data_IF_398555099901
#
_entry.id   IF_398555099901
#
_cell.length_a   1.000
_cell.length_b   1.000
_cell.length_c   1.000
_cell.angle_alpha   90.00
_cell.angle_beta   90.00
_cell.angle_gamma   90.00
#
_symmetry.space_group_name_H-M   'P 1'
#
loop_
_entity.id
_entity.type
_entity.pdbx_description
1 polymer ?
#
# COMPACT_ATOMS: atom_id res chain seq x y z
N UNK A 1 -3.70 30.18 21.65
CA UNK A 1 -3.29 29.49 20.42
C UNK A 1 -4.51 30.48 19.62
N UNK A 2 -3.54 31.62 18.39
CA UNK A 2 -3.84 31.83 17.53
C UNK A 2 -3.68 32.00 16.17
N UNK A 3 -4.49 31.64 15.07
CA UNK A 3 -3.69 30.69 14.01
C UNK A 3 -4.79 31.28 12.93
N UNK A 4 -3.65 31.55 11.75
CA UNK A 4 -4.67 31.95 10.09
C UNK A 4 -3.52 30.79 8.78
N UNK A 5 -4.32 30.18 8.22
CA UNK A 5 -3.71 29.61 7.27
C UNK A 5 -4.67 29.42 6.49
N UNK A 6 -4.47 28.45 4.85
CA UNK A 6 -5.07 28.31 3.39
C UNK A 6 -5.91 26.79 3.89
N UNK A 7 -7.16 27.24 3.44
CA UNK A 7 -7.93 26.09 3.81
C UNK A 7 -7.89 24.52 2.82
N UNK A 8 -7.39 25.16 2.05
CA UNK A 8 -6.83 24.08 1.06
C UNK A 8 -5.64 22.88 1.89
N UNK A 9 -4.45 23.60 2.39
CA UNK A 9 -3.58 23.39 2.87
C UNK A 9 -4.04 22.47 3.79
N UNK A 10 -4.78 22.69 4.76
CA UNK A 10 -5.01 21.88 6.15
C UNK A 10 -6.15 21.37 5.21
N UNK A 11 -6.71 21.49 4.68
CA UNK A 11 -7.59 20.10 4.82
C UNK A 11 -6.95 18.52 3.74
N UNK A 12 -5.65 19.15 2.90
CA UNK A 12 -4.74 18.48 2.28
C UNK A 12 -3.94 17.39 3.90
N UNK A 13 -3.75 18.23 4.57
CA UNK A 13 -2.85 17.69 5.93
C UNK A 13 -3.49 17.05 6.76
N UNK A 14 -5.21 16.90 7.11
CA UNK A 14 -5.99 16.84 7.59
C UNK A 14 -6.16 15.01 6.95
N UNK A 15 -6.43 14.70 5.52
CA UNK A 15 -6.81 13.73 4.97
C UNK A 15 -5.58 12.89 5.27
N UNK A 16 -4.68 13.31 4.97
CA UNK A 16 -3.33 12.54 5.21
C UNK A 16 -3.22 12.23 6.40
N UNK A 17 -3.12 13.15 7.20
CA UNK A 17 -2.90 12.52 8.98
C UNK A 17 -4.19 12.00 9.59
N UNK A 18 -5.17 11.96 8.97
CA UNK A 18 -6.25 11.45 9.51
C UNK A 18 -6.41 9.45 9.01
N UNK A 19 -5.86 9.50 8.45
CA UNK A 19 -5.54 7.48 7.31
C UNK A 19 -4.50 6.62 8.80
N UNK A 20 -3.94 7.43 9.69
CA UNK A 20 -3.27 7.17 11.15
C UNK A 20 -4.09 6.42 11.74
N UNK A 21 -5.60 6.89 11.62
CA UNK A 21 -6.62 6.68 13.09
C UNK A 21 -7.73 5.73 12.43
N UNK A 22 -7.83 4.73 13.06
CA UNK A 22 -9.03 3.51 13.14
C UNK A 22 -10.55 3.61 13.52
N UNK A 23 -11.31 3.47 12.96
CA UNK A 23 -12.59 3.47 13.03
C UNK A 23 -13.33 3.62 14.25
N UNK A 24 -12.38 2.82 15.25
CA UNK A 24 -12.93 2.34 16.69
C UNK A 24 -12.32 2.34 17.20
N UNK A 25 -11.36 3.03 17.85
CA UNK A 25 -10.04 3.45 18.61
C UNK A 25 -10.49 2.34 19.99
N UNK A 26 -9.42 1.65 20.68
CA UNK A 26 -9.77 1.22 22.30
C UNK A 26 -9.82 2.10 22.76
N UNK A 27 -8.80 3.28 22.64
CA UNK A 27 -8.73 4.29 23.54
C UNK A 27 -9.08 5.67 22.76
N UNK A 28 -10.42 6.24 23.28
CA UNK A 28 -11.07 7.71 22.63
C UNK A 28 -9.74 8.58 22.29
N UNK A 29 -8.92 8.86 22.74
CA UNK A 29 -7.84 9.61 22.38
C UNK A 29 -7.46 9.71 20.62
N UNK A 30 -7.11 8.30 20.44
CA UNK A 30 -6.73 7.97 18.96
C UNK A 30 -7.48 8.36 18.11
N UNK A 31 -9.06 9.15 18.17
CA UNK A 31 -9.59 9.66 17.01
C UNK A 31 -9.20 10.73 17.23
N UNK A 32 -8.68 11.83 17.71
CA UNK A 32 -8.65 12.67 17.77
C UNK A 32 -7.37 13.26 17.06
N UNK A 33 -7.30 14.71 15.95
CA UNK A 33 -6.02 15.11 15.48
C UNK A 33 -5.21 16.25 16.38
N UNK A 34 -3.94 15.90 16.31
CA UNK A 34 -3.32 17.16 17.72
C UNK A 34 -2.48 17.97 16.65
N UNK A 35 -2.83 19.03 17.10
CA UNK A 35 -2.76 20.54 16.05
C UNK A 35 -1.74 20.91 16.60
N UNK A 36 -0.43 21.43 16.57
CA UNK A 36 1.00 22.40 17.21
C UNK A 36 0.97 23.66 15.80
N UNK A 37 0.78 24.70 16.95
CA UNK A 37 1.26 25.84 16.19
C UNK A 37 2.63 26.29 16.67
N UNK A 38 3.56 26.37 16.28
CA UNK A 38 4.90 26.79 16.40
C UNK A 38 5.83 27.50 15.69
N UNK A 39 6.40 28.54 15.65
CA UNK A 39 7.25 29.11 14.05
C UNK A 39 7.01 29.28 12.75
N UNK A 40 5.58 29.83 12.63
CA UNK A 40 4.97 30.17 11.45
C UNK A 40 5.08 28.71 10.83
N UNK A 41 4.65 27.76 11.63
CA UNK A 41 4.25 26.30 10.89
C UNK A 41 3.22 25.71 11.69
N UNK A 42 2.55 24.69 11.08
CA UNK A 42 1.27 24.45 11.62
C UNK A 42 1.35 22.89 11.31
N UNK A 43 1.52 22.07 12.27
CA UNK A 43 1.81 20.57 12.35
C UNK A 43 0.57 20.06 13.00
N UNK A 44 0.44 19.31 12.12
CA UNK A 44 -1.00 18.00 12.28
C UNK A 44 -0.64 16.89 12.41
N UNK A 45 -1.11 16.08 13.78
CA UNK A 45 -0.56 15.01 13.80
C UNK A 45 -1.95 14.25 13.73
N UNK A 46 -1.85 12.70 13.51
CA UNK A 46 -2.68 11.82 14.21
C UNK A 46 -1.64 10.27 14.37
N UNK A 47 -2.56 9.71 15.31
CA UNK A 47 -1.66 8.08 15.57
C UNK A 47 -2.60 7.55 15.85
N UNK A 48 -2.46 6.06 15.87
CA UNK A 48 -2.31 4.53 16.52
C UNK A 48 -1.85 3.94 17.45
N UNK A 49 -1.65 2.70 17.56
CA UNK A 49 -0.94 2.53 18.55
C UNK A 49 0.67 1.68 17.17
N UNK A 50 0.10 1.56 16.18
CA UNK A 50 0.67 1.44 15.31
C UNK A 50 1.69 1.94 14.37
N UNK A 51 0.90 3.22 13.74
CA UNK A 51 1.49 3.76 12.97
C UNK A 51 0.87 5.64 13.39
N UNK A 52 1.81 6.50 13.18
CA UNK A 52 1.79 7.70 13.26
C UNK A 52 1.84 8.65 12.28
N UNK A 53 0.90 9.65 11.77
CA UNK A 53 1.72 10.30 10.67
C UNK A 53 1.53 11.75 10.93
N UNK A 54 2.24 12.42 10.88
CA UNK A 54 2.51 14.04 10.63
C UNK A 54 2.83 14.68 9.38
N UNK A 55 1.81 15.92 9.57
CA UNK A 55 1.95 16.60 8.35
C UNK A 55 2.44 18.39 8.55
N UNK A 56 2.99 18.95 8.30
CA UNK A 56 3.23 20.93 8.16
C UNK A 56 2.88 21.05 6.95
N UNK A 57 2.31 22.35 7.44
CA UNK A 57 2.19 23.52 6.67
C UNK A 57 2.38 24.72 7.29
N UNK A 58 2.43 26.06 6.34
CA UNK A 58 2.64 27.27 6.57
C UNK A 58 1.59 27.84 7.13
N UNK A 59 2.12 28.55 8.15
CA UNK A 59 0.41 29.26 8.97
C UNK A 59 1.43 30.79 9.55
N UNK A 60 0.37 31.54 9.95
CA UNK A 60 0.51 32.71 10.48
C UNK A 60 -0.18 32.68 11.60
N UNK A 61 1.02 32.54 13.00
CA UNK A 61 0.57 32.22 14.25
C UNK A 61 0.56 33.63 15.03
N UNK A 62 -0.26 34.37 15.54
CA UNK A 62 -0.22 35.80 16.38
C UNK A 62 -0.11 34.84 17.69
N UNK A 63 -0.60 33.73 17.75
CA UNK A 63 -0.11 32.99 19.68
C UNK A 63 0.34 31.45 19.14
N UNK A 64 1.61 30.83 19.54
CA UNK A 64 1.28 29.71 19.82
C UNK A 64 0.99 28.97 20.92
N UNK A 65 1.11 27.30 21.04
CA UNK A 65 -0.05 26.76 21.30
C UNK A 65 -0.03 25.54 20.62
N UNK A 66 -1.36 23.92 21.34
CA UNK A 66 -1.24 23.13 20.96
C UNK A 66 -3.01 23.00 20.93
N UNK A 67 -3.74 21.89 20.54
CA UNK A 67 -5.02 21.73 20.85
C UNK A 67 -5.56 20.18 20.21
N UNK A 68 -6.04 19.40 20.84
CA UNK A 68 -6.80 18.25 20.43
C UNK A 68 -8.22 18.15 20.16
N UNK A 69 -8.64 17.75 18.57
CA UNK A 69 -9.75 17.60 18.30
C UNK A 69 -10.69 16.23 17.74
N UNK A 70 -11.47 15.95 17.53
CA UNK A 70 -11.86 14.78 16.98
C UNK A 70 -11.95 15.07 15.14
N UNK A 71 -11.05 14.34 15.11
CA UNK A 71 -10.56 14.18 13.67
C UNK A 71 -11.99 13.81 12.64
N UNK A 72 -13.06 13.60 12.85
CA UNK A 72 -13.95 13.35 12.31
C UNK A 72 -14.72 14.59 12.20
N UNK A 73 -15.19 15.55 13.43
CA UNK A 73 -16.12 16.89 13.18
C UNK A 73 -14.75 17.89 12.26
N UNK A 74 -13.56 17.96 12.81
CA UNK A 74 -12.88 18.81 12.40
C UNK A 74 -12.68 18.15 10.51
N UNK A 75 -12.08 17.26 9.97
CA UNK A 75 -11.94 16.46 8.75
C UNK A 75 -13.32 17.13 7.82
N UNK A 76 -14.50 17.16 8.30
CA UNK A 76 -15.70 17.11 7.42
C UNK A 76 -16.08 19.02 7.81
N UNK A 77 -15.76 19.61 9.12
CA UNK A 77 -15.40 20.64 9.07
C UNK A 77 -14.74 21.39 7.81
N UNK A 78 -13.58 21.49 7.82
CA UNK A 78 -12.65 22.00 7.40
C UNK A 78 -12.73 21.65 5.48
N UNK A 79 -13.21 20.55 5.44
CA UNK A 79 -13.43 20.13 3.94
C UNK A 79 -14.80 20.97 2.87
N UNK A 80 -15.56 21.53 4.22
CA UNK A 80 -16.55 22.11 3.97
C UNK A 80 -16.71 23.62 3.67
N UNK A 81 -15.89 24.29 3.71
CA UNK A 81 -15.13 25.62 3.90
C UNK A 81 -15.31 26.28 2.43
N UNK A 82 -15.78 27.51 2.80
CA UNK A 82 -15.80 27.97 1.11
C UNK A 82 -14.89 29.34 0.93
N UNK A 83 -14.38 29.55 2.01
CA UNK A 83 -13.16 30.25 1.70
C UNK A 83 -11.65 29.38 1.75
N UNK A 84 -10.73 30.55 1.02
CA UNK A 84 -9.64 30.59 0.58
C UNK A 84 -8.69 30.56 1.85
N UNK A 85 -9.24 31.06 3.28
CA UNK A 85 -8.55 30.91 4.67
C UNK A 85 -9.30 30.94 5.28
N UNK A 86 -8.88 30.44 6.65
CA UNK A 86 -9.40 30.38 8.04
C UNK A 86 -8.47 30.88 8.96
N UNK A 87 -9.00 31.33 9.87
CA UNK A 87 -8.73 31.76 11.45
C UNK A 87 -8.93 30.55 12.86
N UNK A 88 -8.31 30.10 13.61
CA UNK A 88 -8.74 29.18 14.47
C UNK A 88 -7.95 29.89 15.55
N UNK A 89 -9.39 30.05 16.71
CA UNK A 89 -8.89 30.65 18.04
C UNK A 89 -9.29 29.72 19.00
N UNK A 90 -8.38 28.98 19.94
CA UNK A 90 -8.47 28.28 21.37
C UNK A 90 -9.10 29.59 22.34
N UNK A 91 -10.34 29.09 22.81
CA UNK A 91 -11.20 29.16 24.30
C UNK A 91 -10.69 28.31 25.25
N UNK A 92 -9.63 28.86 25.90
CA UNK A 92 -9.54 28.15 27.38
C UNK A 92 -10.62 27.90 28.35
N UNK A 93 -11.77 28.94 28.57
CA UNK A 93 -12.84 28.94 29.55
C UNK A 93 -13.70 28.03 28.94
N UNK A 94 -13.78 27.97 27.57
CA UNK A 94 -15.13 27.17 27.10
C UNK A 94 -14.74 25.77 26.85
N UNK A 95 -13.24 25.09 26.89
CA UNK A 95 -12.52 24.26 26.35
C UNK A 95 -13.15 23.90 24.64
N UNK A 96 -12.67 24.91 24.15
CA UNK A 96 -13.39 24.81 22.62
C UNK A 96 -12.49 25.40 21.26
N UNK A 97 -12.60 25.24 20.42
CA UNK A 97 -11.75 25.83 19.42
C UNK A 97 -13.22 27.04 18.18
N UNK A 98 -12.78 28.48 18.27
CA UNK A 98 -13.82 28.45 17.12
C UNK A 98 -13.05 28.92 15.80
N UNK A 99 -13.14 28.43 14.59
CA UNK A 99 -12.96 28.11 13.31
C UNK A 99 -13.99 29.51 12.27
N UNK A 100 -13.32 30.55 12.38
CA UNK A 100 -13.64 31.86 11.45
C UNK A 100 -13.52 31.33 9.97
N UNK A 101 -14.60 31.58 9.10
CA UNK A 101 -13.71 31.68 7.49
C UNK A 101 -14.58 32.16 6.98
N UNK A 102 -14.29 33.42 6.52
CA UNK A 102 -15.45 34.54 5.96
C UNK A 102 -15.99 35.27 6.72
N UNK A 103 -17.46 35.27 6.69
CA UNK A 103 -18.70 35.47 7.57
C UNK A 103 -18.82 34.67 8.63
N UNK A 104 -18.57 32.86 8.06
CA UNK A 104 -19.08 31.91 9.37
C UNK A 104 -18.38 31.89 10.02
N UNK A 105 -18.99 31.40 11.33
CA UNK A 105 -17.98 30.82 12.54
C UNK A 105 -18.54 29.75 13.24
N UNK A 106 -17.56 28.93 13.50
CA UNK A 106 -17.95 27.63 14.41
C UNK A 106 -17.14 27.83 15.49
N UNK A 107 -17.83 26.40 16.57
CA UNK A 107 -17.40 25.79 17.43
C UNK A 107 -16.89 24.67 17.42
N UNK A 108 -16.09 24.48 17.90
CA UNK A 108 -15.50 22.46 18.36
C UNK A 108 -14.99 22.56 19.76
N UNK A 109 -15.66 21.62 20.62
CA UNK A 109 -15.04 20.98 21.86
C UNK A 109 -13.57 20.44 21.92
N UNK A 110 -12.68 20.73 22.36
CA UNK A 110 -11.37 19.63 22.54
C UNK A 110 -11.69 19.00 23.12
N UNK A 111 -10.47 18.05 23.03
CA UNK A 111 -10.01 16.55 23.67
C UNK A 111 -9.11 17.18 24.96
N UNK A 112 -9.22 16.17 25.74
CA UNK A 112 -8.18 16.66 26.61
C UNK A 112 -6.53 16.72 26.05
N UNK A 113 -5.47 17.20 25.72
CA UNK A 113 -4.20 17.43 24.93
C UNK A 113 -3.60 17.24 25.85
N UNK A 114 -3.94 16.77 27.46
CA UNK A 114 -2.74 15.79 27.91
C UNK A 114 -2.39 14.08 27.99
N UNK A 115 -4.21 13.62 27.80
CA UNK A 115 -3.81 12.20 27.20
C UNK A 115 -3.64 11.91 25.91
N UNK A 116 -2.91 13.18 25.24
CA UNK A 116 -2.17 13.24 23.84
C UNK A 116 -1.15 12.21 23.48
N UNK A 117 -0.52 11.30 23.40
CA UNK A 117 0.66 10.59 23.43
C UNK A 117 1.89 11.58 22.49
N UNK A 118 3.00 11.57 22.93
CA UNK A 118 3.77 12.29 22.27
C UNK A 118 4.17 11.43 21.24
N UNK A 119 4.53 12.52 19.42
CA UNK A 119 4.74 11.99 18.52
C UNK A 119 6.08 11.28 18.61
N UNK A 120 6.22 9.79 17.79
CA UNK A 120 7.32 9.42 18.13
C UNK A 120 8.39 10.23 17.69
N UNK A 121 9.64 10.59 17.73
CA UNK A 121 10.80 10.67 17.43
C UNK A 121 12.15 10.21 17.92
N UNK A 122 12.85 10.14 16.83
CA UNK A 122 13.89 9.41 17.15
C UNK A 122 15.60 9.64 16.14
N UNK A 123 16.48 9.76 16.62
CA UNK A 123 17.78 10.18 16.28
C UNK A 123 18.24 8.43 15.49
N UNK A 124 18.32 8.58 14.25
CA UNK A 124 18.39 7.90 13.02
C UNK A 124 19.70 7.36 13.48
N UNK A 125 19.86 6.00 13.59
CA UNK A 125 21.71 5.43 13.61
C UNK A 125 21.87 5.22 11.95
N UNK A 126 20.56 4.91 11.52
CA UNK A 126 20.42 4.28 10.07
C UNK A 126 19.51 5.33 9.56
N UNK A 127 20.25 5.79 8.46
CA UNK A 127 18.78 6.62 7.51
C UNK A 127 19.25 6.52 5.89
N UNK A 128 18.46 5.45 5.12
CA UNK A 128 18.31 5.29 3.88
C UNK A 128 17.64 6.38 2.97
N UNK A 129 18.74 6.92 1.99
CA UNK A 129 17.72 7.46 0.64
C UNK A 129 17.65 7.24 -0.30
N UNK A 130 16.17 6.95 -0.67
CA UNK A 130 15.64 6.34 -1.96
C UNK A 130 14.85 7.22 -3.02
N UNK A 131 15.06 7.07 -4.10
CA UNK A 131 13.82 8.25 -4.96
C UNK A 131 12.48 7.81 -4.81
N UNK A 132 11.85 8.57 -5.07
CA UNK A 132 10.23 8.22 -4.69
C UNK A 132 9.46 7.35 -5.74
N UNK A 133 9.98 7.58 -7.26
CA UNK A 133 9.68 6.74 -8.38
C UNK A 133 10.37 5.58 -7.92
N UNK A 134 11.61 4.79 -7.39
CA UNK A 134 11.52 3.42 -6.96
C UNK A 134 10.91 3.13 -6.44
N UNK A 135 10.29 3.85 -4.87
CA UNK A 135 9.73 3.18 -3.75
C UNK A 135 8.60 3.17 -4.40
N UNK A 136 7.61 3.91 -5.21
CA UNK A 136 6.56 3.77 -5.78
C UNK A 136 6.24 2.74 -6.55
N UNK A 137 7.32 2.10 -7.50
CA UNK A 137 7.37 1.12 -8.29
C UNK A 137 7.42 0.11 -7.51
N UNK A 138 8.38 0.00 -6.56
CA UNK A 138 8.80 -1.41 -5.63
C UNK A 138 7.21 -1.70 -5.00
N UNK A 139 6.58 -0.83 -4.58
CA UNK A 139 5.24 -1.00 -3.89
C UNK A 139 4.02 -0.83 -4.70
N UNK A 140 4.33 -0.32 -6.05
CA UNK A 140 3.29 -0.94 -6.78
C UNK A 140 3.30 -2.54 -7.06
N UNK A 141 4.24 -2.73 -7.47
CA UNK A 141 4.42 -3.90 -7.74
C UNK A 141 4.71 -5.56 -6.97
N UNK A 142 4.33 -5.24 -5.48
CA UNK A 142 4.19 -6.03 -4.61
C UNK A 142 2.96 -6.12 -3.74
N UNK A 143 2.81 -4.60 -3.05
CA UNK A 143 1.96 -4.63 -2.15
C UNK A 143 0.46 -5.61 -2.65
N UNK A 144 -0.70 -5.65 -3.51
CA UNK A 144 -1.26 -6.09 -4.08
C UNK A 144 -1.36 -7.99 -3.44
N UNK A 145 0.05 -8.35 -3.21
CA UNK A 145 0.45 -9.92 -3.21
C UNK A 145 -0.11 -10.20 -1.64
N UNK A 146 0.47 -9.03 -1.03
CA UNK A 146 -0.10 -8.94 0.73
C UNK A 146 -1.31 -10.07 1.29
N UNK A 147 -1.14 -10.80 2.24
CA UNK A 147 -2.69 -11.01 3.03
C UNK A 147 -3.11 -9.81 3.41
N UNK A 148 -4.68 -10.21 3.58
CA UNK A 148 -5.50 -9.37 4.66
C UNK A 148 -6.01 -10.12 5.93
N UNK A 149 -5.50 -11.57 6.04
CA UNK A 149 -5.30 -12.22 7.27
C UNK A 149 -4.78 -11.94 8.50
N UNK A 150 -5.24 -10.88 9.32
CA UNK A 150 -4.48 -10.62 10.61
C UNK A 150 -3.85 -11.93 11.64
N UNK A 151 -4.76 -12.76 11.41
CA UNK A 151 -3.72 -14.04 12.20
C UNK A 151 -2.60 -14.58 11.70
N UNK A 152 -2.36 -14.15 10.48
CA UNK A 152 -0.80 -14.40 9.91
C UNK A 152 -0.40 -13.19 9.64
N UNK A 153 0.40 -12.51 10.23
CA UNK A 153 0.61 -11.00 10.36
C UNK A 153 2.14 -10.90 9.57
N UNK A 154 3.13 -11.75 9.48
CA UNK A 154 4.15 -12.08 8.80
C UNK A 154 3.73 -11.60 7.12
N UNK A 155 2.61 -12.09 7.00
CA UNK A 155 2.03 -11.99 5.82
C UNK A 155 1.05 -10.41 4.76
N UNK A 156 0.92 -9.93 5.91
CA UNK A 156 0.25 -8.90 5.88
C UNK A 156 1.27 -7.51 5.75
N UNK A 157 2.85 -8.00 5.68
CA UNK A 157 3.73 -6.76 5.42
C UNK A 157 4.53 -7.40 4.23
N UNK A 158 5.09 -6.15 4.01
CA UNK A 158 6.12 -6.84 2.83
C UNK A 158 7.60 -6.78 3.48
N UNK A 159 8.12 -7.74 3.26
CA UNK A 159 9.73 -7.89 3.14
C UNK A 159 10.52 -7.44 2.57
N UNK A 160 11.52 -6.15 2.93
CA UNK A 160 11.97 -5.05 2.51
C UNK A 160 13.74 -5.86 2.15
N UNK A 161 14.32 -6.34 1.89
CA UNK A 161 15.89 -6.76 1.75
C UNK A 161 16.57 -5.79 1.03
N UNK A 162 17.51 -5.05 1.45
CA UNK A 162 18.79 -4.48 0.83
C UNK A 162 19.99 -5.31 1.16
N UNK A 163 20.54 -6.44 -0.49
CA UNK A 163 21.87 -6.55 -0.18
C UNK A 163 22.51 -6.78 -1.48
N UNK A 164 23.53 -7.08 -1.29
CA UNK A 164 24.27 -7.27 -2.85
C UNK A 164 23.84 -6.15 -4.22
N UNK A 165 23.97 -4.87 -3.72
CA UNK A 165 23.77 -3.85 -4.13
C UNK A 165 22.33 -3.47 -5.19
N UNK A 166 21.35 -4.20 -4.58
CA UNK A 166 20.00 -4.37 -4.88
C UNK A 166 18.92 -4.07 -3.86
N UNK A 167 17.73 -3.50 -4.07
CA UNK A 167 16.80 -3.49 -2.76
C UNK A 167 15.62 -4.13 -3.60
N UNK A 168 14.97 -5.26 -2.82
CA UNK A 168 13.89 -6.07 -2.80
C UNK A 168 12.60 -6.05 -2.20
N UNK A 169 11.72 -5.77 -2.91
CA UNK A 169 10.66 -6.03 -2.15
C UNK A 169 9.60 -7.26 -2.46
N UNK A 170 9.09 -8.11 -1.31
CA UNK A 170 8.20 -9.41 -1.54
C UNK A 170 7.38 -8.96 -0.83
N UNK A 171 6.11 -9.50 -1.46
CA UNK A 171 5.15 -9.69 -0.55
C UNK A 171 4.48 -11.09 -0.97
N UNK A 172 3.85 -11.52 -0.12
CA UNK A 172 3.08 -12.98 -0.47
C UNK A 172 1.90 -12.82 0.31
N UNK A 173 0.93 -13.67 0.38
CA UNK A 173 -0.07 -14.15 0.80
C UNK A 173 0.03 -15.74 1.30
N UNK A 174 0.71 -16.26 0.37
CA UNK A 174 0.61 -17.85 0.77
C UNK A 174 -0.13 -18.51 -0.50
N UNK A 175 -0.69 -18.40 -1.31
CA UNK A 175 -1.24 -18.67 -2.57
C UNK A 175 -0.46 -17.74 -3.79
N UNK A 176 0.03 -16.55 -3.37
CA UNK A 176 0.96 -16.18 -4.79
C UNK A 176 2.06 -14.98 -3.82
N UNK A 177 2.97 -14.84 -4.46
CA UNK A 177 4.03 -14.38 -3.88
C UNK A 177 4.31 -13.07 -5.43
N UNK A 178 4.65 -11.93 -5.20
CA UNK A 178 5.25 -11.24 -6.19
C UNK A 178 6.69 -10.61 -5.48
N UNK A 179 7.82 -10.66 -6.25
CA UNK A 179 8.94 -9.97 -5.94
C UNK A 179 9.92 -8.91 -6.99
N UNK A 180 9.98 -7.67 -6.81
CA UNK A 180 10.59 -6.70 -7.53
C UNK A 180 11.76 -6.50 -6.55
N UNK A 181 12.46 -6.50 -7.34
CA UNK A 181 14.23 -5.51 -7.43
C UNK A 181 14.37 -4.50 -8.35
N UNK A 182 15.29 -3.75 -7.18
CA UNK A 182 15.86 -2.56 -8.03
C UNK A 182 17.50 -2.30 -7.69
N UNK A 183 18.17 -1.80 -8.75
CA UNK A 183 19.61 -1.49 -8.18
C UNK A 183 19.81 -0.33 -7.21
N UNK A 184 20.59 -0.48 -5.89
CA UNK A 184 20.47 0.14 -4.79
C UNK A 184 21.90 0.48 -4.78
N UNK A 185 22.49 1.92 -4.23
CA UNK A 185 23.91 1.69 -4.24
C UNK A 185 24.12 2.20 -2.94
N UNK A 186 23.37 2.10 -1.60
CA UNK A 186 23.79 2.23 -0.47
C UNK A 186 24.35 0.37 -0.26
N UNK A 187 25.37 0.96 0.66
CA UNK A 187 26.32 -0.02 1.32
C UNK A 187 25.45 -1.05 2.69
N UNK A 188 24.20 -0.55 2.93
CA UNK A 188 23.67 -1.10 4.22
C UNK A 188 22.75 -2.61 3.82
N UNK A 189 23.29 -3.59 4.58
CA UNK A 189 22.38 -4.38 4.75
C UNK A 189 21.09 -4.24 5.55
N UNK A 190 20.17 -4.51 4.58
CA UNK A 190 18.97 -4.39 5.81
C UNK A 190 18.06 -5.43 5.94
N UNK A 191 17.48 -6.11 6.63
CA UNK A 191 16.18 -6.60 6.31
C UNK A 191 14.84 -6.76 6.92
N UNK A 192 13.88 -5.83 7.13
CA UNK A 192 12.66 -5.50 7.56
C UNK A 192 11.19 -6.18 6.73
N UNK A 193 10.20 -6.38 7.97
CA UNK A 193 8.97 -6.48 7.44
C UNK A 193 7.52 -5.13 7.75
N UNK A 194 7.78 -4.47 6.35
CA UNK A 194 6.89 -3.55 7.07
C UNK A 194 5.37 -3.61 6.52
N UNK A 195 4.52 -3.24 7.48
CA UNK A 195 3.18 -3.62 6.94
C UNK A 195 2.51 -3.09 5.77
N UNK A 196 2.00 -3.68 5.12
CA UNK A 196 1.25 -3.09 3.82
C UNK A 196 0.23 -2.28 3.98
N UNK A 197 -0.15 -1.79 5.19
CA UNK A 197 -1.42 -0.44 5.15
C UNK A 197 -0.47 0.45 5.17
N UNK A 198 1.17 0.73 5.90
CA UNK A 198 2.14 1.71 5.99
C UNK A 198 2.09 2.30 4.53
N UNK A 199 3.15 1.14 4.05
CA UNK A 199 3.52 1.24 2.66
C UNK A 199 2.59 2.14 1.21
N UNK A 200 1.19 1.32 1.57
CA UNK A 200 0.03 2.06 1.08
C UNK A 200 0.23 3.39 1.37
N UNK A 201 0.75 4.17 2.52
CA UNK A 201 0.12 5.55 2.66
C UNK A 201 1.46 6.15 2.53
N UNK A 202 2.36 5.42 2.09
CA UNK A 202 3.84 5.83 1.44
C UNK A 202 3.38 6.22 0.48
N UNK A 203 3.14 5.17 -0.51
CA UNK A 203 2.64 4.99 -1.86
C UNK A 203 1.61 6.70 -2.32
N UNK A 204 0.77 6.71 -1.43
CA UNK A 204 -0.16 7.75 -1.66
C UNK A 204 0.18 9.13 -1.68
N UNK A 205 1.29 9.44 -0.66
CA UNK A 205 2.18 10.48 -0.62
C UNK A 205 3.37 10.81 -1.99
N UNK A 206 3.51 9.99 -2.31
CA UNK A 206 4.40 10.04 -3.44
C UNK A 206 3.73 10.64 -5.21
N UNK A 207 3.85 11.52 -5.41
CA UNK A 207 2.62 11.81 -6.23
C UNK A 207 4.08 11.61 -7.79
N UNK A 208 4.98 11.95 -7.81
CA UNK A 208 6.02 11.58 -8.79
C UNK A 208 5.99 12.74 -9.51
N UNK A 209 5.81 14.16 -9.60
CA UNK A 209 5.38 14.84 -10.56
C UNK A 209 7.07 15.96 -10.41
N UNK A 210 7.39 15.88 -9.30
CA UNK A 210 8.71 16.35 -9.00
C UNK A 210 9.87 15.10 -8.26
N UNK A 211 10.57 14.60 -9.04
CA UNK A 211 11.74 13.99 -8.13
C UNK A 211 11.89 14.32 -6.85
N UNK A 212 12.07 13.42 -5.91
CA UNK A 212 12.07 13.97 -4.45
C UNK A 212 12.95 12.40 -3.80
N UNK A 213 13.56 12.75 -2.54
CA UNK A 213 14.02 11.86 -2.23
C UNK A 213 13.37 11.56 -0.79
N UNK A 214 12.99 9.79 -0.75
CA UNK A 214 12.23 9.83 0.33
C UNK A 214 13.48 8.99 1.61
N UNK A 215 13.50 9.82 2.64
CA UNK A 215 14.31 9.36 3.70
C UNK A 215 13.43 8.09 4.35
N UNK A 216 14.15 7.15 4.38
CA UNK A 216 13.94 6.36 5.44
C UNK A 216 14.34 5.52 6.85
N UNK A 217 14.24 6.05 7.85
CA UNK A 217 15.15 6.11 9.36
C UNK A 217 14.61 4.81 10.01
N UNK A 218 15.55 4.16 10.45
CA UNK A 218 15.42 2.65 11.53
C UNK A 218 15.88 3.02 12.87
N UNK A 219 14.89 2.44 13.86
CA UNK A 219 15.32 2.67 14.80
C UNK A 219 14.72 1.16 15.70
N UNK A 220 15.84 0.24 15.92
CA UNK A 220 15.30 -0.81 16.71
C UNK A 220 14.01 -1.87 15.90
N UNK A 221 12.65 -1.82 16.38
CA UNK A 221 11.50 -2.25 15.42
C UNK A 221 10.58 -1.33 14.92
N UNK A 222 11.02 0.23 14.92
CA UNK A 222 10.61 1.13 14.11
C UNK A 222 11.29 1.54 12.89
N UNK A 223 10.25 2.31 11.78
CA UNK A 223 10.98 2.55 10.75
C UNK A 223 9.99 4.63 11.21
N UNK A 224 10.51 5.21 10.37
CA UNK A 224 10.12 6.77 10.06
C UNK A 224 10.67 6.91 8.72
N UNK A 225 9.46 7.64 7.83
CA UNK A 225 9.83 7.62 6.73
C UNK A 225 9.27 9.13 6.46
N UNK A 226 10.09 10.29 6.15
CA UNK A 226 10.29 11.33 5.37
C UNK A 226 10.04 11.85 4.23
N UNK A 227 8.65 12.51 4.02
CA UNK A 227 8.22 12.54 2.35
C UNK A 227 8.19 14.14 2.50
N UNK A 228 8.50 15.01 1.81
CA UNK A 228 8.63 16.40 1.89
C UNK A 228 8.29 17.02 3.27
N UNK A 229 7.33 17.45 3.82
CA UNK A 229 6.41 17.82 4.62
C UNK A 229 5.98 16.59 5.53
N UNK A 230 5.71 15.24 5.41
CA UNK A 230 5.01 14.77 5.54
C UNK A 230 6.29 13.20 6.44
N UNK A 231 5.12 13.04 7.69
CA UNK A 231 6.63 11.76 8.27
C UNK A 231 5.82 10.69 8.78
N UNK A 232 5.97 9.75 8.64
CA UNK A 232 5.47 8.52 8.67
C UNK A 232 5.99 7.78 9.61
N UNK A 233 5.62 7.35 10.81
CA UNK A 233 6.25 6.76 11.61
C UNK A 233 5.34 5.10 12.27
N UNK A 234 6.09 4.06 11.67
CA UNK A 234 5.71 2.61 12.22
C UNK A 234 6.65 1.93 12.73
N UNK A 235 5.35 0.88 13.89
CA UNK A 235 5.98 -0.47 13.86
C UNK A 235 6.52 -1.57 12.68
N UNK A 236 7.15 -2.37 12.90
CA UNK A 236 7.56 -3.17 11.91
C UNK A 236 6.94 -4.36 11.93
N UNK A 237 6.75 -5.59 11.48
CA UNK A 237 5.81 -6.54 12.00
C UNK A 237 7.41 -7.56 12.48
N UNK A 238 7.03 -7.72 13.16
CA UNK A 238 8.24 -8.75 14.15
C UNK A 238 8.10 -10.31 14.06
N UNK A 239 9.04 -10.78 13.33
CA UNK A 239 9.33 -12.41 12.86
C UNK A 239 10.36 -12.35 12.02
N UNK A 240 10.38 -14.24 11.86
CA UNK A 240 11.33 -14.44 10.24
C UNK A 240 10.60 -14.61 9.12
N UNK A 241 10.52 -13.53 8.08
CA UNK A 241 9.90 -14.34 7.25
C UNK A 241 10.30 -15.35 6.14
N UNK A 242 9.56 -16.78 5.40
CA UNK A 242 9.57 -17.75 4.92
C UNK A 242 10.85 -17.38 3.92
N UNK A 243 11.52 -18.24 3.73
CA UNK A 243 12.24 -18.30 2.38
C UNK A 243 11.87 -18.04 1.33
N UNK A 244 11.37 -16.87 0.82
CA UNK A 244 10.74 -17.43 -0.67
C UNK A 244 11.91 -17.56 -1.68
N UNK A 245 12.38 -17.75 -1.72
CA UNK A 245 13.34 -18.29 -2.60
C UNK A 245 12.82 -20.02 -3.01
N UNK A 246 12.32 -20.51 -1.81
CA UNK A 246 12.44 -21.73 -2.06
C UNK A 246 10.96 -22.43 -3.08
N UNK A 247 10.18 -21.24 -2.90
CA UNK A 247 8.90 -21.41 -3.62
C UNK A 247 8.96 -21.51 -5.09
N UNK A 248 10.45 -20.95 -5.52
CA UNK A 248 10.86 -20.36 -7.60
C UNK A 248 11.28 -21.69 -7.60
N UNK A 249 10.87 -22.44 -8.94
CA UNK A 249 10.75 -23.74 -9.26
C UNK A 249 12.37 -22.98 -10.30
N UNK A 250 13.44 -24.15 -10.50
CA UNK A 250 14.95 -23.58 -10.89
C UNK A 250 14.45 -23.90 -12.06
N UNK A 251 13.91 -24.86 -12.46
CA UNK A 251 12.96 -25.19 -13.99
C UNK A 251 11.78 -25.22 -14.28
N UNK A 252 11.60 -25.19 -15.56
CA UNK A 252 10.10 -25.42 -16.36
C UNK A 252 10.51 -26.06 -17.46
N UNK A 253 8.83 -27.71 -17.48
CA UNK A 253 9.24 -27.93 -18.76
C UNK A 253 8.22 -27.44 -19.42
N UNK A 254 7.69 -26.42 -19.29
CA UNK A 254 6.37 -25.55 -20.08
C UNK A 254 7.03 -24.33 -20.21
N UNK A 255 6.96 -23.46 -20.85
CA UNK A 255 6.94 -22.10 -21.33
C UNK A 255 5.56 -21.60 -22.39
N UNK A 256 5.06 -20.96 -21.70
CA UNK A 256 4.13 -19.97 -22.46
C UNK A 256 4.21 -18.50 -23.07
N UNK A 257 3.78 -17.75 -23.83
CA UNK A 257 4.39 -16.57 -24.49
C UNK A 257 2.93 -16.02 -24.82
N UNK A 258 2.28 -15.08 -24.21
CA UNK A 258 0.97 -14.85 -24.30
C UNK A 258 1.23 -13.27 -24.08
N UNK A 259 0.12 -12.27 -25.02
CA UNK A 259 -0.16 -11.49 -24.84
C UNK A 259 -1.07 -10.92 -23.42
N UNK A 260 -0.72 -10.01 -22.69
CA UNK A 260 -0.74 -8.94 -21.32
C UNK A 260 -2.33 -8.80 -21.37
N UNK A 261 -3.26 -8.30 -22.47
CA UNK A 261 -4.25 -7.63 -22.50
C UNK A 261 -5.54 -8.36 -23.01
N UNK A 262 -4.49 -8.97 -23.99
CA UNK A 262 -5.60 -10.75 -24.52
C UNK A 262 -6.33 -11.68 -23.29
N UNK A 263 -5.19 -11.74 -22.76
CA UNK A 263 -5.15 -12.70 -21.71
C UNK A 263 -5.94 -12.43 -20.11
N UNK A 264 -5.52 -11.24 -19.75
CA UNK A 264 -6.68 -10.33 -19.31
C UNK A 264 -7.74 -10.31 -19.49
N UNK A 265 -8.39 -9.63 -20.56
CA UNK A 265 -9.27 -9.90 -20.90
C UNK A 265 -10.82 -10.62 -20.73
N UNK A 266 -9.54 -11.98 -21.31
CA UNK A 266 -10.26 -13.65 -21.64
C UNK A 266 -10.18 -13.89 -19.87
N UNK A 267 -9.49 -13.73 -18.64
CA UNK A 267 -9.86 -13.83 -17.71
C UNK A 267 -10.95 -13.28 -17.18
N UNK A 268 -11.17 -11.86 -17.30
CA UNK A 268 -11.78 -11.28 -16.80
C UNK A 268 -13.45 -11.96 -17.56
N UNK A 269 -13.58 -11.85 -18.44
CA UNK A 269 -14.58 -12.20 -19.18
C UNK A 269 -15.48 -13.70 -18.29
N UNK A 270 -14.32 -14.66 -18.51
CA UNK A 270 -14.59 -16.12 -17.86
C UNK A 270 -14.52 -16.29 -16.71
N UNK A 271 -14.38 -15.12 -16.01
CA UNK A 271 -14.56 -14.84 -14.28
C UNK A 271 -16.01 -14.43 -13.94
N UNK A 272 -16.69 -13.93 -14.47
CA UNK A 272 -18.16 -13.88 -14.36
C UNK A 272 -18.73 -14.69 -14.05
N UNK A 273 -18.46 -15.98 -15.01
CA UNK A 273 -19.34 -17.65 -14.69
C UNK A 273 -18.75 -18.36 -13.68
N UNK A 274 -17.80 -17.56 -13.03
CA UNK A 274 -17.18 -18.11 -11.42
C UNK A 274 -18.35 -18.05 -10.60
N UNK A 275 -18.52 -18.90 -9.35
CA UNK A 275 -19.76 -19.11 -7.75
C UNK A 275 -18.31 -17.30 -7.89
N UNK A 276 -19.62 -17.21 -6.82
CA UNK A 276 -19.87 -15.20 -6.15
C UNK A 276 -19.02 -16.02 -5.28
N UNK A 277 -18.03 -15.05 -4.48
CA UNK A 277 -16.74 -15.20 -3.35
C UNK A 277 -15.25 -14.78 -3.37
N UNK A 278 -14.50 -15.28 -2.57
CA UNK A 278 -13.23 -14.98 -2.73
C UNK A 278 -12.56 -16.10 -3.64
N UNK A 279 -13.22 -16.91 -4.06
CA UNK A 279 -12.49 -17.75 -5.00
C UNK A 279 -13.27 -18.04 -6.36
N UNK A 280 -12.90 -16.97 -7.41
CA UNK A 280 -13.58 -17.11 -8.45
C UNK A 280 -12.28 -18.02 -9.14
N UNK A 281 -12.77 -19.29 -9.41
CA UNK A 281 -11.74 -20.61 -9.97
C UNK A 281 -12.06 -20.20 -11.56
N UNK A 282 -10.94 -20.17 -12.36
CA UNK A 282 -10.94 -20.37 -14.01
C UNK A 282 -9.93 -21.26 -13.82
N UNK A 283 -10.08 -22.74 -15.22
CA UNK A 283 -9.46 -23.58 -15.77
C UNK A 283 -8.81 -23.15 -17.20
N UNK A 284 -7.50 -23.52 -16.65
CA UNK A 284 -6.99 -23.25 -17.96
C UNK A 284 -6.42 -24.33 -18.79
N UNK A 285 -6.59 -24.83 -20.13
CA UNK A 285 -5.88 -25.61 -20.92
C UNK A 285 -4.89 -24.95 -21.83
N UNK A 286 -3.39 -25.23 -21.14
CA UNK A 286 -2.05 -24.55 -22.56
C UNK A 286 -2.09 -25.46 -23.24
N UNK A 287 -1.61 -25.58 -24.60
CA UNK A 287 -1.62 -26.22 -25.59
C UNK A 287 -0.53 -25.63 -26.75
N UNK A 288 0.30 -25.45 -28.06
CA UNK A 288 1.30 -25.17 -28.37
C UNK A 288 0.57 -23.72 -29.02
N UNK A 289 -0.30 -23.47 -29.42
CA UNK A 289 -0.79 -22.25 -29.96
C UNK A 289 -2.02 -21.45 -29.64
N UNK A 290 -2.27 -22.23 -28.39
CA UNK A 290 -3.52 -21.91 -27.46
C UNK A 290 -3.75 -21.73 -26.15
N UNK A 291 -3.94 -20.97 -25.56
CA UNK A 291 -4.90 -21.19 -24.10
C UNK A 291 -6.41 -20.98 -24.19
N UNK A 292 -6.77 -22.19 -23.83
CA UNK A 292 -8.27 -22.04 -23.71
C UNK A 292 -8.41 -21.79 -22.27
N UNK A 293 -9.44 -21.09 -21.94
CA UNK A 293 -9.66 -20.83 -20.63
C UNK A 293 -11.16 -20.69 -20.10
N UNK A 294 -11.74 -21.51 -19.23
CA UNK A 294 -13.12 -21.52 -18.80
C UNK A 294 -13.49 -21.53 -17.03
N UNK A 295 -15.02 -21.58 -16.99
CA UNK A 295 -15.02 -21.12 -16.00
C UNK A 295 -16.50 -21.77 -15.83
N UNK A 296 -17.46 -22.22 -14.61
CA UNK A 296 -18.74 -22.72 -14.33
C UNK A 296 -19.35 -22.57 -13.46
N UNK A 297 -20.52 -22.09 -13.54
CA UNK A 297 -21.12 -21.97 -12.06
C UNK A 297 -22.40 -22.96 -12.11
N UNK A 298 -23.09 -23.55 -11.57
CA UNK A 298 -24.45 -24.20 -11.67
C UNK A 298 -25.65 -22.76 -11.66
N UNK A 299 -25.10 -22.61 -10.68
CA UNK A 299 -26.21 -20.67 -10.51
C UNK A 299 -26.13 -19.75 -11.99
N UNK A 300 -25.01 -19.69 -12.38
CA UNK A 300 -24.81 -18.51 -13.13
C UNK A 300 -24.33 -18.98 -15.32
N UNK A 301 -24.00 -20.28 -15.05
CA UNK A 301 -23.38 -20.75 -16.42
C UNK A 301 -21.70 -20.98 -16.95
N UNK A 302 -21.52 -20.89 -17.69
CA UNK A 302 -20.73 -21.55 -18.17
C UNK A 302 -19.53 -20.37 -19.56
N UNK A 303 -18.70 -19.78 -19.17
CA UNK A 303 -18.25 -19.16 -19.99
C UNK A 303 -16.12 -20.09 -20.52
N UNK A 304 -16.29 -19.81 -21.54
CA UNK A 304 -14.95 -20.04 -22.59
C UNK A 304 -14.60 -18.59 -23.80
N UNK A 305 -13.63 -18.47 -23.03
CA UNK A 305 -12.28 -18.19 -24.09
C UNK A 305 -10.99 -18.91 -24.18
N UNK A 306 -10.83 -18.43 -25.45
CA UNK A 306 -9.56 -19.23 -26.77
C UNK A 306 -8.56 -17.74 -26.62
N UNK A 307 -7.41 -18.01 -26.08
CA UNK A 307 -6.43 -16.51 -26.62
C UNK A 307 -4.96 -17.39 -27.55
N UNK A 308 -4.51 -16.76 -28.00
CA UNK A 308 -3.30 -17.43 -29.03
C UNK A 308 -2.23 -17.06 -27.87
N UNK A 309 -1.26 -18.30 -27.48
CA UNK A 309 -0.09 -18.10 -27.38
C UNK A 309 1.15 -18.85 -28.11
N UNK A 310 2.37 -19.28 -27.98
CA UNK A 310 3.44 -19.69 -28.30
C UNK A 310 3.92 -20.70 -26.77
N UNK A 311 3.95 -22.20 -27.38
CA UNK A 311 3.87 -22.69 -26.20
C UNK A 311 5.55 -23.74 -26.52
N UNK A 312 6.11 -23.55 -25.09
CA UNK A 312 7.42 -24.62 -25.89
C UNK A 312 7.42 -25.79 -24.75
N UNK A 313 7.13 -26.47 -24.54
CA UNK A 313 6.68 -28.34 -23.80
C UNK A 313 5.69 -28.73 -24.18
N UNK A 314 5.31 -29.81 -23.43
CA UNK A 314 3.96 -30.36 -23.24
C UNK A 314 2.30 -29.74 -23.20
N UNK A 315 1.65 -30.16 -23.14
CA UNK A 315 0.29 -29.53 -23.05
C UNK A 315 -0.02 -29.88 -21.32
N UNK A 316 -0.54 -28.65 -20.95
CA UNK A 316 -1.11 -28.67 -19.60
C UNK A 316 -2.22 -28.13 -19.43
N UNK A 317 -2.91 -28.90 -18.36
CA UNK A 317 -4.23 -28.39 -17.16
C UNK A 317 -3.69 -28.05 -16.26
N UNK A 318 -4.39 -26.93 -15.97
CA UNK A 318 -4.18 -25.87 -14.56
C UNK A 318 -5.47 -25.20 -14.44
N UNK A 319 -5.27 -24.95 -12.76
CA UNK A 319 -6.43 -24.27 -12.53
C UNK A 319 -6.16 -22.74 -11.23
N UNK A 320 -6.77 -21.83 -11.74
CA UNK A 320 -6.33 -20.68 -10.67
C UNK A 320 -7.44 -19.75 -9.60
N UNK A 321 -7.17 -18.80 -9.00
CA UNK A 321 -7.82 -17.76 -8.25
C UNK A 321 -7.79 -16.73 -9.58
N UNK A 322 -9.12 -16.21 -10.69
CA UNK A 322 -8.52 -15.51 -11.22
C UNK A 322 -8.59 -14.20 -10.76
N UNK A 323 -8.58 -13.36 -9.56
CA UNK A 323 -8.07 -12.75 -9.10
C UNK A 323 -6.90 -12.48 -9.39
N UNK A 324 -5.50 -13.77 -8.49
CA UNK A 324 -4.71 -13.78 -8.94
C UNK A 324 -3.67 -13.89 -10.10
N UNK A 325 -4.41 -14.22 -10.86
CA UNK A 325 -3.89 -13.97 -12.29
C UNK A 325 -4.13 -12.17 -12.60
N UNK A 326 -5.63 -12.08 -12.58
CA UNK A 326 -5.33 -10.37 -13.27
C UNK A 326 -5.16 -9.26 -12.19
N UNK A 327 -4.64 -9.98 -10.54
CA UNK A 327 -3.66 -9.02 -10.61
C UNK A 327 -2.57 -8.69 -10.74
N UNK A 328 -1.53 -9.79 -11.28
CA UNK A 328 -0.39 -9.72 -11.78
C UNK A 328 -0.27 -9.42 -13.30
N UNK A 329 -1.68 -9.81 -14.23
CA UNK A 329 -1.25 -9.22 -15.89
C UNK A 329 -1.73 -7.43 -15.30
N UNK A 330 -2.57 -7.04 -14.43
CA UNK A 330 -2.75 -5.42 -14.52
C UNK A 330 -1.52 -4.68 -13.94
N UNK A 331 -0.57 -5.62 -13.40
CA UNK A 331 0.43 -4.96 -12.68
C UNK A 331 2.47 -5.60 -13.50
N UNK A 332 1.85 -5.50 -14.94
CA UNK A 332 3.06 -6.27 -16.04
C UNK A 332 2.91 -4.94 -16.63
N UNK A 333 3.85 -4.10 -17.12
CA UNK A 333 4.02 -2.99 -17.95
C UNK A 333 5.04 -3.50 -19.35
N UNK A 334 4.40 -4.71 -20.05
CA UNK A 334 4.76 -5.04 -21.20
C UNK A 334 3.81 -5.66 -21.91
N UNK A 335 3.85 -6.24 -22.63
CA UNK A 335 3.10 -6.41 -23.60
C UNK A 335 2.65 -7.93 -23.44
N UNK A 336 3.77 -8.50 -23.86
CA UNK A 336 3.44 -9.85 -23.70
C UNK A 336 4.50 -10.44 -21.96
N UNK A 337 3.44 -11.38 -21.58
CA UNK A 337 4.04 -12.55 -20.38
C UNK A 337 4.33 -13.45 -20.98
N UNK A 338 5.10 -14.09 -19.89
CA UNK A 338 5.65 -15.73 -20.07
C UNK A 338 5.40 -16.24 -18.71
N UNK A 339 4.16 -17.19 -19.01
CA UNK A 339 3.85 -18.19 -18.05
C UNK A 339 4.79 -19.61 -17.92
N UNK A 340 5.69 -19.64 -17.07
CA UNK A 340 6.36 -21.01 -17.14
C UNK A 340 5.75 -22.14 -15.96
N UNK A 341 5.39 -23.65 -16.45
CA UNK A 341 4.82 -24.15 -15.15
C UNK A 341 5.67 -25.47 -15.55
N UNK A 342 5.36 -26.67 -14.53
CA UNK A 342 5.87 -27.56 -14.36
C UNK A 342 4.85 -28.72 -14.30
N UNK A 343 3.58 -28.71 -13.35
CA UNK A 343 2.80 -29.83 -13.42
C UNK A 343 1.40 -28.28 -13.00
N UNK A 344 0.28 -29.58 -13.14
CA UNK A 344 -1.21 -28.66 -12.33
C UNK A 344 -1.59 -28.40 -11.16
N UNK A 345 -0.38 -28.95 -10.51
CA UNK A 345 -0.44 -28.52 -9.36
C UNK A 345 0.40 -27.66 -8.48
N UNK A 346 1.96 -27.88 -9.33
CA UNK A 346 3.33 -26.92 -8.75
C UNK A 346 2.88 -25.09 -9.09
N UNK A 347 3.53 -24.24 -8.62
CA UNK A 347 3.48 -23.00 -8.41
C UNK A 347 4.12 -22.85 -10.04
N UNK A 348 3.38 -21.76 -10.83
CA UNK A 348 3.75 -21.02 -11.95
C UNK A 348 4.28 -20.00 -11.83
N UNK A 349 5.23 -19.74 -12.56
CA UNK A 349 5.97 -18.69 -12.34
C UNK A 349 5.48 -17.87 -13.46
N UNK A 350 5.57 -16.47 -13.39
CA UNK A 350 5.12 -15.26 -14.28
C UNK A 350 6.36 -14.08 -14.38
N UNK A 351 6.41 -13.78 -15.97
CA UNK A 351 7.62 -13.46 -15.99
C UNK A 351 7.46 -12.09 -17.29
N UNK A 352 8.02 -11.05 -17.36
CA UNK A 352 8.08 -10.34 -18.94
C UNK A 352 9.37 -10.31 -19.16
N UNK A 353 10.27 -10.12 -20.81
CA UNK A 353 11.41 -9.49 -20.93
C UNK A 353 11.34 -7.87 -20.93
N UNK A 354 10.62 -7.06 -20.84
CA UNK A 354 10.63 -5.58 -20.42
C UNK A 354 10.99 -5.60 -19.22
N UNK A 355 10.86 -6.88 -17.95
CA UNK A 355 11.15 -6.44 -15.89
C UNK A 355 11.69 -7.44 -15.86
N UNK A 356 12.95 -7.61 -15.88
CA UNK A 356 13.79 -9.18 -15.73
C UNK A 356 13.83 -9.00 -14.33
N UNK A 357 13.46 -8.18 -13.53
CA UNK A 357 13.91 -8.29 -12.28
C UNK A 357 12.04 -7.97 -11.21
N UNK A 358 11.54 -8.64 -11.92
CA UNK A 358 10.23 -8.88 -11.48
C UNK A 358 9.73 -10.23 -11.71
N UNK A 359 9.40 -10.94 -10.67
CA UNK A 359 9.23 -12.44 -10.76
C UNK A 359 7.49 -12.58 -9.49
N UNK A 360 6.45 -12.94 -10.56
CA UNK A 360 5.25 -13.38 -9.69
C UNK A 360 5.27 -14.70 -9.81
N UNK A 361 4.34 -15.32 -8.61
CA UNK A 361 4.31 -16.89 -8.37
C UNK A 361 3.10 -17.10 -8.31
N UNK A 362 2.21 -17.79 -8.36
CA UNK A 362 0.77 -18.23 -7.81
C UNK A 362 0.76 -19.61 -8.16
N UNK A 363 0.44 -20.49 -7.05
CA UNK A 363 -0.10 -21.37 -6.39
C UNK A 363 -1.38 -21.59 -7.30
N UNK A 364 -1.66 -23.37 -8.02
CA UNK A 364 -2.74 -23.57 -8.84
C UNK A 364 -3.38 -24.06 -7.38
N UNK A 365 -4.74 -24.04 -7.98
CA UNK A 365 -5.87 -24.83 -7.25
C UNK A 365 -6.45 -25.88 -7.41
N UNK A 366 -6.29 -26.94 -6.98
CA UNK A 366 -6.61 -28.37 -7.12
C UNK A 366 -8.23 -28.32 -7.59
N UNK A 367 -8.37 -29.05 -8.64
CA UNK A 367 -9.77 -28.79 -9.73
C UNK A 367 -9.80 -30.42 -9.87
N UNK A 368 -10.88 -30.78 -10.38
CA UNK A 368 -11.03 -32.01 -11.47
C UNK A 368 -11.74 -31.01 -12.89
N UNK A 369 -10.89 -31.89 -13.92
CA UNK A 369 -11.11 -31.15 -15.58
C UNK A 369 -11.92 -31.56 -16.16
#
# INVERSE_FOLDING_TARGET
MIISCNTNSLNKAIQTVQRAIISKPSTPIFSGIHVIAADNKLEIQAMDLNMAISCTIDAEISEPGEIVVSAKHFADLIRKLPAESLTISKNEEKHSIKVSSGKSEYQLFLMNEDDYPKFPTFDADRTIALDDSMIKELIKKTIFSCSTDEARPLFTGILVEAKDGKITFVGTNTHRLAIKSLPYEGNEELSMIIPSKVLGEISRNLTGEIPQQVLISLLNNQIMVVIDNIVIVSRLIEGQFPDYRRVIPPKFALTSKVNIKELAGAVERVALFSTDGDYSIIKMSVAADEITITSSSPDVGTGLEVVSCQTVGDSLNVAFNAKYILDILKNLEAEEAVLSMNTSLSPVCVTCADEPDYTYIVTPVRVVF
#
